data_IF_345807105479
#
_entry.id   IF_345807105479
#
_cell.length_a   1.000
_cell.length_b   1.000
_cell.length_c   1.000
_cell.angle_alpha   90.00
_cell.angle_beta   90.00
_cell.angle_gamma   90.00
#
_symmetry.space_group_name_H-M   'P 1'
#
loop_
_entity.id
_entity.type
_entity.pdbx_description
1 polymer ?
#
# COMPACT_ATOMS: atom_id res chain seq x y z
N UNK A 1 -25.35 -4.05 50.92
CA UNK A 1 -25.82 -2.48 50.19
C UNK A 1 -25.33 -2.17 48.82
N UNK A 2 -25.98 -1.96 47.81
CA UNK A 2 -26.03 -2.31 46.63
C UNK A 2 -25.68 -0.80 46.00
N UNK A 3 -24.13 -0.53 45.77
CA UNK A 3 -23.97 0.11 45.20
C UNK A 3 -24.03 0.73 44.04
N UNK A 4 -24.68 1.72 43.60
CA UNK A 4 -25.62 2.66 42.42
C UNK A 4 -24.57 2.85 41.15
N UNK A 5 -25.24 2.11 40.35
CA UNK A 5 -24.57 2.28 39.06
C UNK A 5 -24.42 3.33 38.29
N UNK A 6 -23.18 4.52 38.22
CA UNK A 6 -23.46 5.69 37.75
C UNK A 6 -23.28 5.25 36.47
N UNK A 7 -24.43 5.99 35.51
CA UNK A 7 -24.51 5.50 34.18
C UNK A 7 -23.86 7.07 33.72
N UNK A 8 -22.65 6.77 32.82
CA UNK A 8 -21.97 8.01 32.36
C UNK A 8 -22.32 8.16 30.89
N UNK A 9 -22.79 9.59 30.44
CA UNK A 9 -23.00 10.11 29.09
C UNK A 9 -21.58 10.53 28.82
N UNK A 10 -21.72 10.06 27.59
CA UNK A 10 -20.24 11.06 26.43
C UNK A 10 -21.01 11.40 25.48
N UNK A 11 -20.73 12.70 25.30
CA UNK A 11 -21.60 13.25 24.29
C UNK A 11 -20.84 13.53 22.97
N UNK A 12 -20.24 13.39 22.28
CA UNK A 12 -19.04 13.42 20.91
C UNK A 12 -19.23 14.97 20.20
N UNK A 13 -18.76 15.45 21.00
CA UNK A 13 -18.66 17.03 20.26
C UNK A 13 -18.37 17.62 19.16
N UNK A 14 -17.49 16.40 18.52
CA UNK A 14 -16.65 16.57 17.20
C UNK A 14 -16.30 15.49 16.83
N UNK A 15 -16.21 15.14 15.49
CA UNK A 15 -15.97 13.56 14.82
C UNK A 15 -14.69 14.36 14.32
N UNK A 16 -13.84 13.78 14.53
CA UNK A 16 -12.41 14.37 13.92
C UNK A 16 -12.16 14.28 12.33
N UNK A 17 -12.24 15.57 11.86
CA UNK A 17 -13.23 15.46 10.45
C UNK A 17 -11.90 15.59 9.26
N UNK A 18 -12.19 13.93 9.31
CA UNK A 18 -11.63 12.98 7.89
C UNK A 18 -10.47 12.33 8.84
N UNK A 19 -10.37 11.15 8.51
CA UNK A 19 -9.20 9.96 9.22
C UNK A 19 -7.92 10.51 8.35
N UNK A 20 -6.55 10.90 8.54
CA UNK A 20 -5.46 10.84 7.73
C UNK A 20 -4.98 9.81 7.62
N UNK A 21 -4.20 9.01 6.99
CA UNK A 21 -3.66 7.75 6.39
C UNK A 21 -2.45 7.80 6.60
N UNK A 22 -1.21 7.42 6.95
CA UNK A 22 0.09 6.89 6.67
C UNK A 22 0.54 6.55 5.37
N UNK A 23 0.84 6.61 4.42
CA UNK A 23 1.27 5.59 3.13
C UNK A 23 2.76 6.02 2.72
N UNK A 24 3.08 5.58 1.87
CA UNK A 24 4.67 5.84 1.15
C UNK A 24 4.83 6.69 -0.18
N UNK A 25 5.77 7.31 -0.40
CA UNK A 25 5.60 7.96 -1.79
C UNK A 25 6.82 7.62 -1.96
N UNK A 26 6.78 7.59 -3.79
CA UNK A 26 8.45 6.47 -4.48
C UNK A 26 7.97 7.55 -5.86
N UNK A 27 9.30 7.82 -6.11
CA UNK A 27 10.03 8.87 -7.22
C UNK A 27 10.65 7.68 -8.24
N UNK A 28 9.73 7.54 -9.31
CA UNK A 28 10.06 6.61 -10.57
C UNK A 28 9.36 7.34 -12.23
N UNK A 29 10.35 8.70 -11.83
CA UNK A 29 9.98 9.51 -13.03
C UNK A 29 10.57 8.81 -14.60
N UNK A 30 11.27 7.89 -14.30
CA UNK A 30 11.89 7.62 -15.64
C UNK A 30 11.07 6.35 -16.06
N UNK A 31 10.12 5.55 -15.21
CA UNK A 31 9.55 4.45 -16.08
C UNK A 31 8.13 4.40 -15.96
N UNK A 32 7.50 4.37 -17.31
CA UNK A 32 5.91 4.08 -17.21
C UNK A 32 5.54 3.41 -16.21
N UNK A 33 4.27 3.18 -15.95
CA UNK A 33 3.53 2.33 -15.59
C UNK A 33 3.52 0.54 -15.45
N UNK A 34 4.09 0.36 -16.84
CA UNK A 34 4.32 -0.97 -17.25
C UNK A 34 5.96 -1.54 -16.66
N UNK A 35 6.66 -0.80 -17.29
CA UNK A 35 8.16 -0.80 -16.77
C UNK A 35 7.96 -0.61 -15.49
N UNK A 36 7.51 0.24 -14.09
CA UNK A 36 7.23 -0.03 -12.90
C UNK A 36 7.02 -0.98 -12.69
N UNK A 37 5.83 -1.99 -13.02
CA UNK A 37 5.17 -3.09 -12.44
C UNK A 37 6.13 -4.45 -13.22
N UNK A 38 6.88 -4.38 -14.08
CA UNK A 38 7.97 -5.03 -14.48
C UNK A 38 8.97 -4.90 -13.68
N UNK A 39 9.14 -4.42 -13.52
CA UNK A 39 10.80 -3.88 -12.48
C UNK A 39 10.55 -3.88 -11.02
N UNK A 40 9.45 -3.61 -10.53
CA UNK A 40 9.61 -3.40 -9.11
C UNK A 40 7.66 -4.19 -8.36
N UNK A 41 7.09 -5.15 -8.87
CA UNK A 41 5.78 -5.82 -8.69
C UNK A 41 6.26 -7.20 -8.89
N UNK A 42 5.30 -7.78 -8.56
CA UNK A 42 5.15 -9.33 -8.23
C UNK A 42 6.31 -9.96 -7.63
N UNK A 43 7.25 -9.48 -6.99
CA UNK A 43 8.17 -10.01 -6.46
C UNK A 43 8.80 -9.36 -4.99
N UNK A 44 8.80 -9.99 -4.06
CA UNK A 44 9.65 -9.51 -3.12
C UNK A 44 11.52 -8.67 -3.34
N UNK A 45 10.87 -7.40 -3.32
CA UNK A 45 12.25 -6.51 -3.79
C UNK A 45 12.61 -5.94 -2.15
N UNK A 46 14.09 -5.29 -2.56
CA UNK A 46 14.49 -4.16 -1.50
C UNK A 46 14.53 -2.97 -2.80
N UNK A 47 14.09 -2.27 -1.65
CA UNK A 47 13.69 -0.65 -2.58
C UNK A 47 14.46 0.42 -1.75
N UNK A 48 15.03 1.56 -1.83
CA UNK A 48 15.22 2.50 -1.10
C UNK A 48 14.43 4.26 -2.15
N UNK A 49 15.14 5.02 -1.42
CA UNK A 49 13.78 6.58 -1.66
C UNK A 49 12.95 6.16 -1.15
N UNK A 50 11.82 4.92 -0.64
CA UNK A 50 10.25 5.82 -0.33
C UNK A 50 10.38 6.70 1.03
N UNK A 51 9.57 7.18 0.49
CA UNK A 51 9.24 8.90 1.41
C UNK A 51 7.45 8.23 2.25
N UNK A 52 7.71 8.58 3.56
CA UNK A 52 6.43 8.74 4.38
C UNK A 52 5.59 9.50 3.97
N UNK A 53 4.04 9.57 3.83
CA UNK A 53 3.42 10.74 3.82
C UNK A 53 2.08 10.60 4.52
N UNK A 54 1.39 11.41 4.89
CA UNK A 54 0.16 11.67 5.29
C UNK A 54 -0.57 11.94 4.29
N UNK A 55 -1.91 11.33 4.08
CA UNK A 55 -2.70 11.15 2.98
C UNK A 55 -4.28 11.47 3.22
N UNK A 56 -5.01 12.19 2.66
CA UNK A 56 -6.65 12.14 2.74
C UNK A 56 -6.91 11.40 1.83
N UNK A 57 -8.03 10.72 1.58
CA UNK A 57 -9.04 10.93 -0.05
C UNK A 57 -10.23 11.97 0.47
N UNK A 58 -10.06 12.44 -0.89
CA UNK A 58 -11.60 13.24 -0.81
C UNK A 58 -11.75 13.26 -2.18
N UNK A 59 -13.15 12.66 -2.35
CA UNK A 59 -13.96 12.75 -3.93
C UNK A 59 -12.97 12.04 -4.81
N UNK A 60 -12.55 11.08 -4.08
CA UNK A 60 -11.63 9.92 -5.12
C UNK A 60 -10.51 10.45 -5.58
N UNK A 61 -9.88 11.89 -4.68
CA UNK A 61 -8.75 12.34 -4.94
C UNK A 61 -7.66 12.19 -3.90
N UNK A 62 -6.36 12.16 -3.77
CA UNK A 62 -5.39 12.04 -3.00
C UNK A 62 -4.77 13.68 -2.49
N UNK A 63 -5.32 14.03 -1.18
CA UNK A 63 -4.32 15.77 -0.80
C UNK A 63 -3.68 14.91 0.12
N UNK A 64 -2.48 15.06 0.24
CA UNK A 64 -1.22 15.20 0.69
C UNK A 64 -1.05 16.30 1.63
N UNK A 65 -0.42 15.86 3.20
CA UNK A 65 -0.09 16.46 3.86
C UNK A 65 1.51 16.79 4.10
N UNK A 66 1.93 17.60 4.36
CA UNK A 66 3.77 17.56 5.03
C UNK A 66 4.03 16.90 6.18
N UNK A 67 4.64 15.86 6.17
CA UNK A 67 5.30 15.05 7.31
C UNK A 67 6.34 15.53 8.16
N UNK A 68 6.89 15.70 9.46
CA UNK A 68 8.19 15.65 9.88
C UNK A 68 9.17 15.15 8.34
N UNK A 69 10.29 15.94 8.42
CA UNK A 69 11.48 15.84 7.46
C UNK A 69 12.32 14.92 8.50
N UNK A 70 12.41 14.22 9.69
CA UNK A 70 13.03 13.27 10.26
C UNK A 70 12.20 11.95 9.68
N UNK A 71 11.24 12.19 9.91
CA UNK A 71 11.06 10.67 9.58
C UNK A 71 10.27 10.51 7.72
N UNK A 72 10.65 11.09 6.93
CA UNK A 72 10.41 11.52 6.18
C UNK A 72 11.90 10.71 5.26
N UNK A 73 13.09 10.78 6.12
CA UNK A 73 13.95 11.18 5.87
C UNK A 73 14.69 9.86 6.12
N UNK A 74 14.40 9.13 7.65
CA UNK A 74 14.85 8.02 7.99
C UNK A 74 14.23 6.54 7.17
N UNK A 75 13.52 6.92 6.23
CA UNK A 75 12.99 5.58 5.45
C UNK A 75 13.70 6.04 3.97
N UNK A 76 13.81 7.17 3.27
CA UNK A 76 14.13 7.44 2.33
C UNK A 76 15.48 6.65 2.04
N UNK A 77 16.59 6.95 3.09
CA UNK A 77 17.84 6.35 3.31
C UNK A 77 18.18 4.93 3.36
N UNK A 78 17.20 4.35 3.77
CA UNK A 78 17.31 2.60 3.55
C UNK A 78 16.96 1.98 3.23
N UNK A 79 17.23 0.88 2.81
CA UNK A 79 16.60 -0.30 1.70
C UNK A 79 15.39 -0.77 2.48
N UNK A 80 14.24 -0.55 1.88
CA UNK A 80 13.13 -1.37 2.51
C UNK A 80 12.99 -2.54 1.75
N UNK A 81 13.09 -3.64 2.23
CA UNK A 81 12.25 -5.35 1.63
C UNK A 81 10.98 -4.90 1.68
N UNK A 82 10.26 -5.23 0.90
CA UNK A 82 8.28 -5.07 0.47
C UNK A 82 8.16 -6.07 -1.30
N UNK A 83 6.52 -5.93 -0.65
CA UNK A 83 5.93 -6.01 -1.63
C UNK A 83 5.37 -5.19 -2.60
N UNK A 84 5.22 -5.32 -3.89
CA UNK A 84 4.45 -4.13 -4.75
C UNK A 84 3.40 -4.72 -5.23
N UNK A 85 2.05 -4.29 -4.85
CA UNK A 85 0.74 -5.11 -5.74
C UNK A 85 0.27 -3.86 -6.29
N UNK A 86 0.03 -4.26 -7.35
CA UNK A 86 -1.14 -3.29 -8.27
C UNK A 86 -2.71 -3.01 -7.78
N UNK A 87 -2.81 -1.49 -7.44
CA UNK A 87 -4.15 -1.71 -6.60
C UNK A 87 -5.09 -1.85 -7.37
N UNK A 88 -5.38 -2.29 -8.57
CA UNK A 88 -6.25 -2.94 -9.66
C UNK A 88 -6.88 -4.12 -9.02
N UNK A 89 -5.72 -4.62 -9.01
CA UNK A 89 -5.94 -6.01 -8.08
C UNK A 89 -6.03 -6.61 -6.94
N UNK A 90 -6.64 -5.24 -6.18
CA UNK A 90 -6.60 -5.44 -4.45
C UNK A 90 -7.63 -6.82 -4.23
N UNK A 91 -9.05 -6.95 -4.89
CA UNK A 91 -9.40 -7.74 -4.86
C UNK A 91 -9.08 -9.36 -4.76
N UNK A 92 -8.12 -9.62 -5.65
CA UNK A 92 -7.40 -10.97 -5.99
C UNK A 92 -6.41 -11.09 -4.79
N UNK A 93 -6.34 -10.40 -3.96
CA UNK A 93 -4.87 -10.18 -3.12
C UNK A 93 -5.54 -10.53 -1.09
N UNK A 94 -6.84 -9.92 -1.73
CA UNK A 94 -7.45 -9.63 -0.08
C UNK A 94 -7.71 -11.46 0.49
N UNK A 95 -7.73 -12.09 0.18
CA UNK A 95 -8.01 -13.39 0.98
C UNK A 95 -6.51 -13.58 1.30
N UNK A 96 -5.45 -13.82 0.50
CA UNK A 96 -3.84 -13.95 1.04
C UNK A 96 -3.60 -12.97 2.24
N UNK A 97 -3.84 -11.63 2.11
CA UNK A 97 -3.84 -10.41 3.08
C UNK A 97 -4.03 -10.57 3.84
N UNK A 98 -5.68 -10.87 4.40
CA UNK A 98 -6.16 -11.81 5.70
C UNK A 98 -5.50 -13.00 6.14
N UNK A 99 -5.48 -13.76 5.28
CA UNK A 99 -4.80 -15.27 5.50
C UNK A 99 -3.85 -15.23 6.66
N UNK A 100 -2.64 -13.81 6.01
CA UNK A 100 -1.71 -13.66 7.12
C UNK A 100 -1.45 -12.46 7.94
N UNK A 101 -2.99 -11.84 8.21
CA UNK A 101 -3.18 -10.86 9.27
C UNK A 101 -1.99 -9.63 8.16
N UNK A 102 -2.02 -9.45 7.55
CA UNK A 102 -1.32 -8.57 6.64
C UNK A 102 -2.03 -7.04 6.01
N UNK A 103 -1.99 -6.06 6.49
CA UNK A 103 -2.57 -4.67 6.32
C UNK A 103 -1.17 -4.09 5.05
N UNK A 104 -1.75 -4.38 4.13
CA UNK A 104 -1.01 -3.35 2.70
C UNK A 104 -1.18 -1.88 3.34
N UNK A 105 -0.19 -1.01 3.22
CA UNK A 105 -0.32 0.41 2.85
C UNK A 105 -0.43 1.20 1.98
N UNK A 106 -0.51 1.99 1.80
CA UNK A 106 -0.57 2.53 0.14
C UNK A 106 0.84 3.16 -0.17
N UNK A 107 1.08 3.17 -1.13
CA UNK A 107 2.33 3.86 -1.87
C UNK A 107 1.81 4.40 -3.29
N UNK A 108 2.05 5.91 -3.31
CA UNK A 108 2.03 6.75 -4.16
C UNK A 108 3.73 6.64 -5.13
N UNK A 109 3.26 6.12 -6.42
CA UNK A 109 4.35 6.61 -7.29
C UNK A 109 4.59 7.49 -8.28
N UNK A 110 5.30 8.22 -8.30
CA UNK A 110 5.27 9.67 -9.65
C UNK A 110 6.15 8.68 -10.29
N UNK A 111 5.17 8.49 -11.33
CA UNK A 111 5.91 7.80 -12.66
C UNK A 111 5.60 8.83 -13.83
N UNK A 112 6.32 8.32 -14.84
CA UNK A 112 7.23 9.07 -16.03
C UNK A 112 5.85 9.85 -16.73
N UNK A 113 5.27 11.31 -17.08
CA UNK A 113 3.95 11.63 -17.68
C UNK A 113 3.11 11.39 -16.76
N UNK A 114 2.94 10.96 -15.61
CA UNK A 114 1.85 10.55 -14.77
C UNK A 114 1.97 11.47 -13.19
N UNK A 115 1.56 12.20 -12.89
CA UNK A 115 1.30 12.93 -11.86
C UNK A 115 1.83 12.11 -10.21
N UNK A 116 0.79 11.22 -10.45
CA UNK A 116 0.98 10.28 -9.25
C UNK A 116 -0.30 9.30 -9.17
N UNK A 117 0.68 7.80 -9.24
CA UNK A 117 -0.14 6.67 -9.71
C UNK A 117 -0.45 5.77 -7.82
N UNK A 118 -1.57 5.24 -7.53
CA UNK A 118 -1.83 4.55 -6.60
C UNK A 118 -1.67 2.98 -6.38
N UNK A 119 -0.78 2.51 -5.97
CA UNK A 119 -0.34 0.77 -5.56
C UNK A 119 -0.38 0.31 -3.93
N UNK A 120 -0.13 -0.86 -3.92
CA UNK A 120 -0.42 -1.05 -2.51
C UNK A 120 1.66 -1.70 -2.29
N UNK A 121 1.92 -1.37 -0.82
CA UNK A 121 2.57 -1.74 -0.21
C UNK A 121 2.54 -2.76 0.78
N UNK A 122 3.44 -3.70 0.45
CA UNK A 122 3.59 -4.36 1.88
C UNK A 122 5.14 -4.78 2.47
N UNK A 123 5.27 -4.21 3.37
CA UNK A 123 7.09 -4.05 4.24
C UNK A 123 7.21 -5.06 4.96
N UNK A 124 8.34 -5.22 4.81
CA UNK A 124 9.41 -6.85 5.82
C UNK A 124 9.07 -7.75 5.49
N UNK A 125 8.92 -8.66 6.32
CA UNK A 125 8.60 -10.18 6.06
C UNK A 125 7.26 -10.27 5.91
N UNK A 126 6.52 -10.09 5.84
CA UNK A 126 5.05 -10.49 5.32
C UNK A 126 4.99 -10.12 3.79
N UNK A 127 6.00 -9.68 3.38
CA UNK A 127 5.88 -9.27 2.38
C UNK A 127 6.51 -10.57 0.86
N UNK A 128 7.20 -12.00 1.54
CA UNK A 128 7.17 -12.79 1.13
C UNK A 128 6.69 -14.17 1.41
N UNK A 129 5.94 -13.71 2.54
CA UNK A 129 4.84 -14.94 2.82
C UNK A 129 3.61 -14.56 1.98
N UNK A 130 3.06 -13.29 1.62
CA UNK A 130 1.85 -12.97 0.47
C UNK A 130 2.82 -13.64 -0.67
N UNK A 131 3.76 -13.11 -1.07
CA UNK A 131 4.34 -13.92 -2.33
C UNK A 131 4.55 -15.03 -2.77
N UNK A 132 4.59 -15.90 -1.30
CA UNK A 132 4.75 -17.43 -1.88
C UNK A 132 3.20 -17.84 -2.28
N UNK A 133 2.10 -17.71 -1.55
CA UNK A 133 0.83 -17.55 -1.55
C UNK A 133 0.71 -17.45 -3.17
N UNK A 134 0.70 -15.58 -3.81
CA UNK A 134 0.63 -15.50 -5.07
C UNK A 134 0.78 -15.94 -5.56
N UNK A 135 2.22 -16.48 -6.16
CA UNK A 135 2.95 -16.80 -7.08
C UNK A 135 2.55 -18.04 -7.58
N UNK A 136 1.55 -19.15 -7.24
CA UNK A 136 1.31 -19.93 -7.74
C UNK A 136 0.37 -19.62 -8.75
N UNK A 137 -0.78 -18.29 -8.43
CA UNK A 137 -1.88 -17.76 -9.01
C UNK A 137 -1.08 -16.81 -9.91
N UNK A 138 -0.13 -16.34 -9.85
CA UNK A 138 0.88 -15.44 -11.54
C UNK A 138 1.41 -16.35 -11.89
N UNK A 139 2.11 -17.69 -11.89
CA UNK A 139 2.28 -18.60 -12.74
C UNK A 139 0.88 -19.57 -13.31
N UNK A 140 -0.24 -19.60 -13.04
CA UNK A 140 -1.54 -20.18 -13.79
C UNK A 140 -1.43 -19.01 -14.77
N UNK A 141 -1.97 -17.70 -14.08
CA UNK A 141 -2.00 -16.72 -15.26
C UNK A 141 -1.32 -16.82 -16.48
N UNK A 142 -0.19 -16.68 -16.61
CA UNK A 142 0.65 -16.99 -17.62
C UNK A 142 0.77 -18.09 -18.26
N UNK A 143 -0.24 -19.21 -18.02
CA UNK A 143 -0.23 -20.31 -18.69
C UNK A 143 -1.31 -20.14 -20.08
N UNK A 144 -2.06 -19.49 -18.92
CA UNK A 144 -3.82 -18.88 -19.64
C UNK A 144 -3.54 -17.99 -21.08
N UNK A 145 -2.71 -17.08 -20.60
CA UNK A 145 -2.61 -16.10 -21.71
C UNK A 145 -1.61 -16.34 -23.24
N UNK A 146 -0.74 -17.18 -22.40
CA UNK A 146 0.30 -18.17 -23.77
C UNK A 146 -0.44 -19.12 -24.75
N UNK A 147 -2.01 -19.45 -24.30
CA UNK A 147 -2.69 -20.51 -25.24
C UNK A 147 -4.07 -19.90 -25.33
N UNK A 148 -4.06 -18.27 -26.22
CA UNK A 148 -5.48 -18.09 -26.63
C UNK A 148 -5.84 -19.60 -27.75
N UNK A 149 -7.13 -19.58 -27.32
CA UNK A 149 -7.81 -20.59 -27.79
C UNK A 149 -7.78 -20.59 -29.55
N UNK A 150 -7.24 -21.44 -30.41
CA UNK A 150 -7.75 -21.00 -31.61
C UNK A 150 -9.18 -20.84 -32.14
#
# INVERSE_FOLDING_TARGET
KWVPHQDFYCEVLEFKDRSYYIGFKYDAQDLDRAGFLREYANRPIAISGLRVCAFREINKQYSFESVDVDLVDMFAQKYVTCLILDFHHRAQFQYCLNLFDVYPTRLFVDLKGKTREPFLLVIGTPAFLVHAELREKWESNRQTTQHPNP
#
